data_IF_725467883214
#
_entry.id   IF_725467883214
#
_cell.length_a   1.000
_cell.length_b   1.000
_cell.length_c   1.000
_cell.angle_alpha   90.00
_cell.angle_beta   90.00
_cell.angle_gamma   90.00
#
_symmetry.space_group_name_H-M   'P 1'
#
loop_
_entity.id
_entity.type
_entity.pdbx_description
1 polymer ?
#
# COMPACT_ATOMS: atom_id res chain seq x y z
N UNK A 1 7.83 -0.40 12.44
CA UNK A 1 7.22 -0.87 13.61
C UNK A 1 7.98 -2.35 13.52
N UNK A 2 8.97 -3.24 14.04
CA UNK A 2 9.71 -3.95 14.09
C UNK A 2 8.57 -5.28 14.38
N UNK A 3 8.50 -6.34 13.70
CA UNK A 3 8.24 -7.73 14.00
C UNK A 3 7.79 -8.26 15.29
N UNK A 4 6.91 -8.17 16.25
CA UNK A 4 7.00 -9.06 17.42
C UNK A 4 8.27 -9.75 17.81
N UNK A 5 8.40 -10.72 17.39
CA UNK A 5 9.82 -11.48 16.96
C UNK A 5 11.03 -11.07 17.27
N UNK A 6 11.39 -9.92 16.51
CA UNK A 6 12.66 -9.19 16.68
C UNK A 6 12.99 -8.15 17.96
N UNK A 7 11.61 -7.49 18.17
CA UNK A 7 11.53 -6.92 19.67
C UNK A 7 11.88 -7.52 21.14
N UNK A 8 11.28 -9.04 21.09
CA UNK A 8 11.42 -10.27 21.97
C UNK A 8 12.71 -10.43 22.38
N UNK A 9 13.74 -10.62 21.05
CA UNK A 9 14.75 -11.10 20.53
C UNK A 9 15.75 -10.28 21.16
N UNK A 10 15.47 -8.76 20.78
CA UNK A 10 16.31 -7.74 21.49
C UNK A 10 16.28 -7.70 22.97
N UNK A 11 14.75 -7.76 23.47
CA UNK A 11 14.59 -7.43 24.62
C UNK A 11 15.22 -8.38 25.37
N UNK A 12 15.51 -10.13 24.78
CA UNK A 12 16.11 -10.62 25.77
C UNK A 12 17.50 -10.51 25.98
N UNK A 13 17.84 -10.42 24.84
CA UNK A 13 19.44 -10.20 24.85
C UNK A 13 20.41 -8.71 25.37
N UNK A 14 19.16 -7.94 25.47
CA UNK A 14 19.24 -6.71 26.47
C UNK A 14 18.70 -7.08 28.23
N UNK A 15 18.51 -8.55 28.43
CA UNK A 15 18.35 -8.71 29.87
C UNK A 15 16.84 -7.95 30.38
N UNK A 16 15.99 -7.70 29.23
CA UNK A 16 14.98 -6.66 29.91
C UNK A 16 14.04 -7.40 30.51
N UNK A 17 13.66 -7.38 31.45
CA UNK A 17 12.36 -7.51 32.24
C UNK A 17 10.89 -7.39 31.14
N UNK A 18 10.25 -8.75 31.24
CA UNK A 18 9.24 -8.73 30.51
C UNK A 18 8.02 -8.05 30.56
N UNK A 19 7.71 -7.78 31.91
CA UNK A 19 7.05 -6.60 32.33
C UNK A 19 6.91 -5.01 31.49
N UNK A 20 8.21 -4.45 31.53
CA UNK A 20 8.88 -3.10 30.07
C UNK A 20 8.70 -3.83 28.52
N UNK A 21 8.30 -4.60 28.24
CA UNK A 21 8.53 -4.62 27.16
C UNK A 21 7.46 -3.83 25.95
N UNK A 22 6.29 -4.39 26.85
CA UNK A 22 5.19 -3.23 26.10
C UNK A 22 5.09 -1.87 26.35
N UNK A 23 5.75 -1.12 27.35
CA UNK A 23 5.60 0.38 27.79
C UNK A 23 7.06 0.60 26.39
N UNK A 24 8.04 -0.38 26.13
CA UNK A 24 9.58 0.10 25.42
C UNK A 24 8.87 0.19 24.24
N UNK A 25 7.77 -0.66 23.88
CA UNK A 25 7.63 -1.64 22.26
C UNK A 25 6.39 -0.11 21.95
N UNK A 26 5.86 1.00 23.23
CA UNK A 26 5.11 2.08 23.14
C UNK A 26 6.21 3.12 22.56
N UNK A 27 7.19 3.31 22.72
CA UNK A 27 8.26 4.56 22.93
C UNK A 27 8.54 5.34 23.74
N UNK A 28 8.11 4.80 25.23
CA UNK A 28 8.22 4.79 26.56
C UNK A 28 9.47 4.47 27.13
N UNK A 29 9.98 5.32 27.41
CA UNK A 29 11.58 4.95 28.30
C UNK A 29 11.00 4.79 29.90
N UNK A 30 11.32 3.99 30.79
CA UNK A 30 11.12 2.97 31.64
C UNK A 30 12.38 3.18 32.71
N UNK A 31 12.41 3.36 34.13
CA UNK A 31 13.38 3.37 34.81
C UNK A 31 12.86 2.34 35.89
N UNK A 32 13.52 1.62 36.37
CA UNK A 32 13.06 0.53 37.32
C UNK A 32 13.16 1.37 38.75
N UNK A 33 12.54 0.33 39.53
CA UNK A 33 13.22 0.74 41.19
C UNK A 33 14.48 1.10 41.94
N UNK A 34 15.08 0.27 41.27
CA UNK A 34 17.01 -0.33 41.17
C UNK A 34 17.60 1.09 40.67
N UNK A 35 16.49 1.92 39.94
CA UNK A 35 17.40 3.19 38.93
C UNK A 35 17.78 2.75 37.63
N UNK A 36 17.54 1.36 37.40
CA UNK A 36 18.18 0.90 36.04
C UNK A 36 16.73 1.85 34.78
N UNK A 37 17.16 2.59 33.52
CA UNK A 37 16.64 2.46 32.46
C UNK A 37 16.73 1.97 31.48
N UNK A 38 15.57 1.59 31.32
CA UNK A 38 15.26 1.14 29.48
C UNK A 38 14.96 2.16 28.83
N UNK A 39 15.52 2.32 27.69
CA UNK A 39 14.64 3.23 26.38
C UNK A 39 14.08 2.11 24.98
N UNK A 40 13.51 3.01 24.44
CA UNK A 40 12.65 2.11 23.54
C UNK A 40 13.99 1.91 22.39
N UNK A 41 15.07 2.18 21.98
CA UNK A 41 16.00 2.11 20.92
C UNK A 41 16.51 0.55 21.31
N UNK A 42 16.46 0.20 22.74
CA UNK A 42 16.98 -0.98 23.37
C UNK A 42 16.46 -2.60 22.66
N UNK A 43 15.03 -2.26 22.26
CA UNK A 43 13.99 -3.41 22.12
C UNK A 43 13.59 -3.12 20.69
N UNK A 44 13.44 -1.45 19.86
CA UNK A 44 13.03 -1.17 18.69
C UNK A 44 14.21 -1.13 17.41
N UNK A 45 13.81 -1.42 16.39
CA UNK A 45 14.68 -1.14 15.39
C UNK A 45 14.68 0.04 14.63
N UNK A 46 15.76 0.55 13.90
CA UNK A 46 15.33 1.21 13.27
C UNK A 46 13.97 1.37 12.14
N UNK A 47 13.36 2.77 12.19
CA UNK A 47 12.37 2.76 11.57
C UNK A 47 11.93 2.39 10.04
N UNK A 48 10.99 1.10 9.75
CA UNK A 48 10.60 1.04 8.22
C UNK A 48 9.85 1.12 7.63
N UNK A 49 9.57 1.40 6.61
CA UNK A 49 8.60 1.49 5.68
C UNK A 49 7.79 0.51 5.77
N UNK A 50 6.76 0.59 5.88
CA UNK A 50 5.46 -0.43 6.67
C UNK A 50 5.03 -0.78 4.86
N UNK A 51 4.17 -1.82 4.49
CA UNK A 51 3.59 -2.17 3.11
C UNK A 51 2.28 -1.25 3.17
N UNK A 52 2.17 -0.79 2.32
CA UNK A 52 0.77 0.19 2.22
C UNK A 52 -0.02 -0.61 0.82
N UNK A 53 -1.40 -1.25 0.66
CA UNK A 53 -2.00 -1.78 -0.38
C UNK A 53 -3.01 -0.49 -0.11
N UNK A 54 -3.56 -0.34 -1.29
CA UNK A 54 -4.77 0.82 -1.22
C UNK A 54 -5.30 -0.04 -2.30
N UNK A 55 -6.73 -0.43 -1.78
CA UNK A 55 -8.07 -1.01 -2.67
C UNK A 55 -9.01 0.49 -2.83
N UNK A 56 -9.61 0.47 -4.00
CA UNK A 56 -10.25 1.54 -4.25
C UNK A 56 -11.45 0.87 -5.30
N UNK A 57 -13.12 1.09 -5.16
CA UNK A 57 -13.36 0.30 -6.15
C UNK A 57 -14.44 1.43 -6.15
N UNK A 58 -15.53 1.22 -7.44
CA UNK A 58 -16.78 1.93 -8.23
C UNK A 58 -16.73 3.18 -7.67
N UNK A 59 -16.24 4.02 -8.25
CA UNK A 59 -15.94 5.13 -7.48
C UNK A 59 -15.68 6.26 -9.01
N UNK A 60 -15.93 7.87 -9.17
CA UNK A 60 -15.23 8.72 -10.06
C UNK A 60 -13.73 9.19 -9.38
N UNK A 61 -12.28 9.26 -10.32
CA UNK A 61 -11.54 9.90 -9.43
C UNK A 61 -11.61 11.08 -8.86
N UNK A 62 -10.72 11.38 -7.77
CA UNK A 62 -11.11 12.18 -5.99
C UNK A 62 -9.56 12.21 -5.67
N UNK A 63 -9.36 13.41 -5.81
CA UNK A 63 -7.83 14.04 -5.00
C UNK A 63 -7.72 12.74 -3.21
N UNK A 64 -8.98 12.71 -2.86
CA UNK A 64 -8.71 12.22 -1.59
C UNK A 64 -8.16 10.65 -2.11
N UNK A 65 -8.77 9.72 -3.16
CA UNK A 65 -8.24 8.42 -3.63
C UNK A 65 -6.75 8.87 -3.91
N UNK A 66 -5.77 9.60 -4.58
CA UNK A 66 -4.86 10.20 -5.08
C UNK A 66 -3.99 10.75 -3.19
N UNK A 67 -4.43 10.89 -2.91
CA UNK A 67 -4.03 11.16 -0.84
C UNK A 67 -3.32 10.02 -0.21
N UNK A 68 -5.08 8.98 -0.37
CA UNK A 68 -4.85 7.67 0.36
C UNK A 68 -3.90 7.04 -0.24
N UNK A 69 -3.66 6.93 -1.69
CA UNK A 69 -3.09 5.90 -2.21
C UNK A 69 -1.38 6.28 -2.51
N UNK A 70 -0.82 7.38 -1.97
CA UNK A 70 0.07 8.11 -2.29
C UNK A 70 1.62 7.02 -1.51
N UNK A 71 2.39 6.76 -2.02
CA UNK A 71 3.44 5.85 -1.86
C UNK A 71 2.73 4.40 -1.52
N UNK A 72 1.66 3.98 -2.07
CA UNK A 72 1.04 2.49 -1.60
C UNK A 72 1.93 1.92 -2.49
N UNK A 73 2.42 0.62 -1.72
CA UNK A 73 3.00 -0.62 -2.88
C UNK A 73 2.13 -1.22 -3.78
N UNK A 74 1.17 -1.10 -3.47
CA UNK A 74 -0.12 -1.69 -4.48
C UNK A 74 -1.18 -1.15 -4.66
N UNK A 75 -1.51 -0.20 -5.89
CA UNK A 75 -2.90 -0.10 -5.68
C UNK A 75 -3.85 -0.88 -6.26
N UNK A 76 -4.91 -1.29 -6.10
CA UNK A 76 -5.88 -1.86 -6.76
C UNK A 76 -7.02 -1.13 -6.60
N UNK A 77 -7.58 -0.84 -8.25
CA UNK A 77 -8.15 0.48 -8.52
C UNK A 77 -9.13 -0.40 -9.44
N UNK A 78 -10.21 0.20 -9.11
CA UNK A 78 -11.16 0.18 -10.67
C UNK A 78 -10.48 0.70 -12.05
N UNK A 79 -11.16 0.04 -13.10
CA UNK A 79 -11.21 0.76 -14.27
C UNK A 79 -12.73 0.22 -14.89
N UNK A 80 -13.36 0.56 -14.76
CA UNK A 80 -14.53 -0.10 -15.94
C UNK A 80 -14.52 0.24 -17.21
N UNK A 81 -13.83 1.34 -17.58
CA UNK A 81 -13.63 1.34 -19.10
C UNK A 81 -12.50 1.83 -19.33
N UNK A 82 -12.32 1.05 -20.95
CA UNK A 82 -10.90 1.27 -21.23
C UNK A 82 -10.73 2.10 -22.52
N UNK A 83 -11.96 2.19 -23.04
CA UNK A 83 -12.14 3.04 -24.67
C UNK A 83 -11.92 4.24 -23.81
N UNK A 84 -11.81 5.01 -25.11
CA UNK A 84 -11.26 6.70 -24.58
C UNK A 84 -12.55 7.66 -24.79
N UNK A 85 -13.28 6.89 -25.38
CA UNK A 85 -14.98 7.58 -26.14
C UNK A 85 -15.18 7.60 -24.84
N UNK A 86 -15.48 6.47 -24.33
CA UNK A 86 -16.61 6.23 -23.12
C UNK A 86 -16.60 6.84 -22.07
N UNK A 87 -15.84 7.77 -21.85
CA UNK A 87 -15.36 8.83 -20.97
C UNK A 87 -16.62 10.08 -19.98
N UNK A 88 -17.23 9.93 -20.79
CA UNK A 88 -18.70 10.44 -20.75
C UNK A 88 -19.56 9.40 -19.94
N UNK A 89 -19.81 8.21 -20.34
CA UNK A 89 -20.38 6.56 -19.70
C UNK A 89 -20.02 6.80 -18.22
N UNK A 90 -18.12 6.65 -18.09
CA UNK A 90 -17.64 6.61 -17.11
C UNK A 90 -18.52 7.79 -16.20
N UNK A 91 -18.64 9.19 -16.34
CA UNK A 91 -18.93 10.11 -15.70
C UNK A 91 -20.61 9.86 -15.41
N UNK A 92 -21.46 9.43 -16.28
CA UNK A 92 -22.81 8.90 -16.12
C UNK A 92 -22.72 8.07 -15.14
N UNK A 93 -22.08 6.88 -15.15
CA UNK A 93 -22.44 5.56 -13.87
C UNK A 93 -21.37 5.78 -12.90
N UNK A 94 -20.96 7.21 -12.89
CA UNK A 94 -19.73 7.05 -11.72
C UNK A 94 -18.53 5.98 -11.51
N UNK A 95 -17.98 5.76 -12.46
CA UNK A 95 -16.99 4.79 -12.98
C UNK A 95 -16.09 5.62 -13.36
N UNK A 96 -14.97 5.16 -13.58
CA UNK A 96 -13.43 5.54 -14.49
C UNK A 96 -12.83 5.23 -15.58
N UNK A 97 -12.25 5.45 -15.83
CA UNK A 97 -11.28 4.97 -16.93
C UNK A 97 -10.08 4.36 -16.82
N UNK A 98 -9.89 3.27 -17.50
CA UNK A 98 -8.06 3.09 -17.01
C UNK A 98 -7.40 4.18 -17.45
N UNK A 99 -7.49 5.27 -18.74
CA UNK A 99 -6.62 6.55 -18.32
C UNK A 99 -7.02 7.18 -16.82
N UNK A 100 -7.61 7.40 -16.69
CA UNK A 100 -7.84 7.91 -15.34
C UNK A 100 -7.45 7.28 -13.84
N UNK A 101 -7.01 5.83 -13.87
CA UNK A 101 -6.90 5.22 -12.67
C UNK A 101 -5.21 5.39 -12.78
N UNK A 102 -4.60 5.56 -14.31
CA UNK A 102 -3.64 5.29 -14.18
C UNK A 102 -2.62 6.35 -14.45
N UNK A 103 -3.69 7.98 -14.18
CA UNK A 103 -3.07 9.08 -13.83
C UNK A 103 -3.08 9.07 -12.55
N UNK A 104 -4.20 8.79 -11.97
CA UNK A 104 -3.76 8.91 -10.18
C UNK A 104 -2.82 8.23 -9.40
N UNK A 105 -2.69 6.86 -10.25
CA UNK A 105 -1.75 6.21 -9.40
C UNK A 105 -0.29 6.59 -10.02
N UNK A 106 0.08 7.52 -10.79
CA UNK A 106 1.11 7.97 -11.20
C UNK A 106 1.40 9.45 -10.16
N UNK A 107 0.08 9.99 -10.25
CA UNK A 107 0.07 11.25 -9.27
C UNK A 107 0.41 11.05 -7.65
N UNK A 108 -0.10 10.17 -7.46
CA UNK A 108 -0.11 9.16 -5.61
C UNK A 108 1.55 8.39 -5.65
N UNK A 109 1.84 7.97 -6.61
CA UNK A 109 3.20 8.09 -6.54
C UNK A 109 3.34 6.56 -6.20
N UNK A 110 2.76 5.46 -6.49
CA UNK A 110 2.39 3.86 -6.36
C UNK A 110 3.64 3.30 -6.89
N UNK A 111 3.83 2.38 -6.74
CA UNK A 111 4.77 1.33 -6.96
C UNK A 111 4.18 0.49 -8.16
N UNK A 112 2.91 -0.07 -8.19
CA UNK A 112 2.77 -1.05 -9.17
C UNK A 112 0.60 -0.63 -8.41
N UNK A 113 0.00 -0.80 -9.63
CA UNK A 113 -1.20 -0.64 -9.91
C UNK A 113 -2.03 -1.94 -10.89
N UNK A 114 -3.06 -2.40 -10.13
CA UNK A 114 -3.90 -3.41 -10.89
C UNK A 114 -5.46 -2.85 -10.91
N UNK A 115 -5.62 -2.82 -12.32
CA UNK A 115 -6.76 -2.27 -12.82
C UNK A 115 -7.60 -3.58 -12.64
N UNK A 116 -9.49 -3.39 -12.40
CA UNK A 116 -9.71 -4.22 -11.80
C UNK A 116 -11.64 -3.69 -12.32
N UNK A 117 -12.70 -4.68 -11.47
CA UNK A 117 -14.33 -4.16 -11.67
C UNK A 117 -14.04 -3.96 -13.56
N UNK A 118 -13.67 -4.71 -14.44
CA UNK A 118 -13.83 -4.55 -16.05
C UNK A 118 -15.61 -4.51 -16.47
N UNK A 119 -15.71 -3.45 -17.41
CA UNK A 119 -17.09 -3.86 -17.85
C UNK A 119 -17.52 -5.27 -18.73
N UNK A 120 -18.52 -5.66 -18.41
CA UNK A 120 -18.55 -6.84 -18.99
C UNK A 120 -18.66 -6.67 -20.19
N UNK A 121 -18.80 -5.46 -21.18
CA UNK A 121 -18.96 -5.45 -22.32
C UNK A 121 -17.14 -5.33 -22.99
N UNK A 122 -16.38 -5.53 -22.07
CA UNK A 122 -15.28 -5.10 -22.70
C UNK A 122 -14.29 -6.99 -22.86
N UNK A 123 -14.04 -7.02 -24.01
CA UNK A 123 -13.94 -7.87 -24.11
C UNK A 123 -12.20 -8.36 -24.50
N UNK A 124 -11.32 -7.24 -24.66
CA UNK A 124 -10.20 -6.98 -24.76
C UNK A 124 -8.88 -6.24 -23.97
N UNK A 125 -9.41 -6.03 -22.58
CA UNK A 125 -8.71 -5.44 -21.64
C UNK A 125 -7.34 -5.23 -22.36
N UNK A 126 -6.68 -6.29 -22.68
CA UNK A 126 -4.87 -6.15 -22.91
C UNK A 126 -4.60 -5.20 -24.00
N UNK A 127 -5.31 -5.27 -25.04
CA UNK A 127 -5.18 -4.21 -26.02
C UNK A 127 -5.12 -2.44 -25.85
N UNK A 128 -5.73 -1.98 -24.75
CA UNK A 128 -5.41 -0.63 -24.38
C UNK A 128 -4.26 -0.89 -23.44
N UNK A 129 -3.68 -2.11 -22.82
CA UNK A 129 -2.46 -1.66 -22.08
C UNK A 129 -1.30 -1.14 -22.37
N UNK A 130 -0.78 -0.99 -23.73
CA UNK A 130 0.33 -0.12 -23.86
C UNK A 130 -0.22 1.14 -23.97
N UNK A 131 -1.45 2.00 -24.17
CA UNK A 131 -1.51 2.93 -23.96
C UNK A 131 -1.13 3.51 -22.57
N UNK A 132 -1.82 2.66 -21.78
CA UNK A 132 -2.18 3.21 -19.79
C UNK A 132 -0.67 2.99 -19.54
N UNK A 133 -0.11 2.30 -20.02
CA UNK A 133 1.67 1.61 -19.43
C UNK A 133 2.78 3.08 -20.15
N UNK A 134 1.84 4.10 -21.04
CA UNK A 134 2.92 5.29 -21.25
C UNK A 134 2.56 6.58 -20.06
N UNK A 135 0.72 6.07 -19.15
CA UNK A 135 0.66 7.04 -18.38
C UNK A 135 1.50 6.48 -16.97
N UNK A 136 1.36 5.33 -16.67
CA UNK A 136 1.78 4.56 -15.69
C UNK A 136 2.30 3.28 -15.87
N UNK A 137 3.52 3.03 -16.03
CA UNK A 137 4.27 1.46 -16.72
C UNK A 137 4.25 0.53 -15.64
N UNK A 138 4.09 0.56 -14.37
CA UNK A 138 3.60 -0.43 -13.55
C UNK A 138 2.14 -0.79 -13.26
N UNK A 139 1.44 -0.52 -14.77
CA UNK A 139 -0.01 -0.88 -14.78
C UNK A 139 -0.42 -1.99 -15.26
N UNK A 140 -1.65 -2.99 -14.13
CA UNK A 140 -1.35 -4.51 -14.97
C UNK A 140 -2.97 -4.85 -14.39
N UNK A 141 -3.27 -5.63 -15.43
CA UNK A 141 -4.70 -6.03 -15.33
C UNK A 141 -5.17 -7.10 -14.00
N UNK A 142 -5.65 -6.78 -13.59
CA UNK A 142 -6.35 -7.69 -12.15
C UNK A 142 -7.11 -8.46 -12.82
N UNK A 143 -6.83 -9.87 -12.34
CA UNK A 143 -7.86 -11.36 -12.74
C UNK A 143 -7.92 -12.05 -11.60
N UNK A 144 -9.05 -12.76 -11.01
CA UNK A 144 -9.36 -13.44 -9.78
C UNK A 144 -8.51 -14.81 -10.06
N UNK A 145 -7.93 -14.55 -8.60
CA UNK A 145 -6.95 -15.36 -8.65
C UNK A 145 -5.15 -14.99 -8.57
N UNK A 146 -5.34 -13.87 -8.54
CA UNK A 146 -4.11 -12.68 -9.06
C UNK A 146 -3.73 -12.81 -7.62
N UNK A 147 -2.56 -12.77 -6.95
CA UNK A 147 -2.01 -12.96 -6.02
C UNK A 147 -0.45 -12.21 -5.94
N UNK A 148 0.42 -11.34 -5.46
CA UNK A 148 1.38 -11.40 -5.14
C UNK A 148 1.91 -10.91 -3.12
N UNK A 149 2.85 -11.28 -3.39
CA UNK A 149 3.51 -11.31 -1.76
C UNK A 149 4.40 -9.96 -1.96
N UNK A 150 4.04 -9.44 -0.96
CA UNK A 150 4.71 -7.91 -0.69
C UNK A 150 5.30 -8.07 0.41
N UNK A 151 6.76 -8.18 0.21
CA UNK A 151 8.04 -8.08 1.44
C UNK A 151 8.81 -6.95 1.93
N UNK A 152 9.13 -7.24 3.45
CA UNK A 152 9.64 -5.67 3.76
C UNK A 152 10.93 -5.86 3.45
N UNK A 153 11.50 -4.43 2.88
CA UNK A 153 12.72 -4.81 2.33
C UNK A 153 13.91 -5.14 3.79
N UNK A 154 14.81 -5.77 3.70
CA UNK A 154 15.54 -6.42 5.18
C UNK A 154 16.69 -5.58 5.04
N UNK A 155 16.41 -4.70 4.33
CA UNK A 155 17.79 -4.10 3.95
C UNK A 155 17.83 -2.17 4.45
N UNK A 156 16.77 -1.57 4.56
CA UNK A 156 16.55 -0.52 4.72
C UNK A 156 16.32 -0.12 6.55
#
# INVERSE_FOLDING_TARGET
>A
VGSEMCIRDRARNNHIPQKLWNPLQKGQTVTTEDGITFTPDMVLGAPRKGIKVTYCTDTRPTENIVKCARHSDLFICEGMYAEKDKIAKAKQYKHMTFYEAADMAKRAGVEEMWLTHFSPSLVHAEDYMPEVKKIFPNAYLGKDGKSVELLFDENE
#
